data_IF_947622382276
#
_entry.id   IF_947622382276
#
_cell.length_a   1.000
_cell.length_b   1.000
_cell.length_c   1.000
_cell.angle_alpha   90.00
_cell.angle_beta   90.00
_cell.angle_gamma   90.00
#
_symmetry.space_group_name_H-M   'P 1'
#
loop_
_entity.id
_entity.type
_entity.pdbx_description
1 polymer ?
#
# COMPACT_ATOMS: atom_id res chain seq x y z
N UNK A 1 13.08 -19.24 -24.56
CA UNK A 1 14.05 -18.19 -23.94
C UNK A 1 12.99 -16.72 -24.10
N UNK A 2 11.90 -16.72 -23.55
CA UNK A 2 10.76 -15.80 -23.94
C UNK A 2 11.28 -14.51 -22.83
N UNK A 3 11.37 -13.37 -23.54
CA UNK A 3 11.97 -12.13 -22.65
C UNK A 3 10.29 -11.73 -21.54
N UNK A 4 10.54 -12.02 -20.35
CA UNK A 4 9.10 -12.07 -19.71
C UNK A 4 9.56 -10.88 -19.08
N UNK A 5 9.35 -9.38 -19.59
CA UNK A 5 9.60 -8.18 -19.20
C UNK A 5 8.57 -7.58 -18.74
N UNK A 6 7.84 -7.11 -17.42
CA UNK A 6 6.78 -6.88 -16.88
C UNK A 6 6.39 -5.33 -18.02
N UNK A 7 5.20 -5.10 -17.86
CA UNK A 7 4.10 -4.51 -18.32
C UNK A 7 4.37 -3.31 -17.96
N UNK A 8 6.31 -2.80 -18.01
CA UNK A 8 5.98 -1.28 -18.22
C UNK A 8 6.64 -0.57 -19.00
N UNK A 9 5.69 0.59 -19.40
CA UNK A 9 6.10 1.53 -20.78
C UNK A 9 7.36 1.90 -20.98
N UNK A 10 7.52 2.10 -22.02
CA UNK A 10 9.42 2.13 -22.57
C UNK A 10 9.41 3.55 -22.10
N UNK A 11 10.07 3.89 -20.97
CA UNK A 11 10.47 5.51 -20.06
C UNK A 11 11.51 5.79 -20.54
N UNK A 12 11.93 7.26 -20.65
CA UNK A 12 12.95 7.69 -21.12
C UNK A 12 13.61 8.09 -19.52
N UNK A 13 14.36 6.78 -19.30
CA UNK A 13 15.54 7.55 -17.77
C UNK A 13 17.16 8.07 -18.34
N UNK A 14 16.83 9.43 -18.75
CA UNK A 14 18.27 10.21 -19.15
C UNK A 14 19.56 10.03 -18.29
N UNK A 15 19.16 9.56 -16.71
CA UNK A 15 20.36 9.79 -15.99
C UNK A 15 20.45 8.09 -15.47
N UNK A 16 20.05 7.39 -16.68
CA UNK A 16 20.15 5.81 -16.33
C UNK A 16 19.74 4.99 -14.55
N UNK A 17 19.20 5.84 -13.78
CA UNK A 17 18.69 5.60 -12.40
C UNK A 17 18.23 4.30 -12.60
N UNK A 18 17.84 3.48 -13.36
CA UNK A 18 16.96 2.29 -13.12
C UNK A 18 15.68 2.48 -12.75
N UNK A 19 14.90 3.66 -12.58
CA UNK A 19 13.48 3.66 -12.42
C UNK A 19 12.49 3.72 -13.65
N UNK A 20 12.04 3.40 -13.34
CA UNK A 20 10.61 3.31 -14.21
C UNK A 20 9.16 3.53 -13.79
N UNK A 21 8.26 4.34 -14.23
CA UNK A 21 6.65 5.23 -13.85
C UNK A 21 6.07 4.31 -13.88
N UNK A 22 5.51 3.58 -12.89
CA UNK A 22 4.45 2.97 -13.06
C UNK A 22 3.58 2.93 -14.00
N UNK A 23 2.26 2.45 -14.97
CA UNK A 23 1.60 2.79 -15.97
C UNK A 23 0.41 1.50 -15.08
N UNK A 24 -0.79 2.17 -15.13
CA UNK A 24 -1.21 0.83 -14.84
C UNK A 24 -2.01 -0.29 -16.39
N UNK A 25 -1.83 -1.65 -16.07
CA UNK A 25 -1.74 -2.66 -17.22
C UNK A 25 -2.92 -2.52 -18.04
N UNK A 26 -3.66 -2.31 -19.25
CA UNK A 26 -4.39 -2.60 -20.34
C UNK A 26 -4.81 -4.13 -19.85
N UNK A 27 -5.34 -4.56 -19.44
CA UNK A 27 -5.98 -6.19 -19.88
C UNK A 27 -7.03 -6.23 -20.57
N UNK A 28 -6.99 -7.03 -21.67
CA UNK A 28 -7.62 -7.22 -22.88
C UNK A 28 -8.83 -8.06 -22.41
N UNK A 29 -9.01 -8.83 -21.44
CA UNK A 29 -10.49 -9.37 -20.85
C UNK A 29 -10.48 -8.77 -19.49
N UNK A 30 -10.68 -7.65 -19.01
CA UNK A 30 -10.50 -6.87 -17.65
C UNK A 30 -11.69 -7.64 -16.64
N UNK A 31 -10.66 -8.48 -15.53
CA UNK A 31 -11.85 -8.55 -14.19
C UNK A 31 -11.82 -7.25 -13.39
N UNK A 32 -11.06 -6.52 -13.73
CA UNK A 32 -10.82 -5.17 -13.19
C UNK A 32 -10.38 -3.96 -14.20
N UNK A 33 -10.64 -2.69 -13.55
CA UNK A 33 -10.33 -1.82 -14.61
C UNK A 33 -9.89 -0.28 -13.66
N UNK A 34 -8.44 -0.26 -13.70
CA UNK A 34 -8.65 1.16 -13.27
C UNK A 34 -8.40 2.49 -14.30
N UNK A 35 -9.67 3.52 -13.67
CA UNK A 35 -10.14 4.25 -14.48
C UNK A 35 -9.36 6.01 -13.69
N UNK A 36 -8.65 6.48 -13.84
CA UNK A 36 -8.26 7.88 -14.11
C UNK A 36 -6.75 8.08 -13.82
N UNK A 37 -6.20 9.14 -13.20
CA UNK A 37 -4.55 9.21 -13.74
C UNK A 37 -4.08 9.80 -12.21
N UNK A 38 -4.56 10.55 -11.37
CA UNK A 38 -3.64 11.07 -10.23
C UNK A 38 -4.48 10.55 -9.06
N UNK A 39 -5.70 10.41 -9.62
CA UNK A 39 -6.90 9.59 -8.01
C UNK A 39 -7.56 8.61 -8.83
N UNK A 40 -6.92 7.33 -8.66
CA UNK A 40 -7.72 5.94 -9.67
C UNK A 40 -8.83 5.78 -8.57
N UNK A 41 -9.65 5.24 -9.82
CA UNK A 41 -10.58 4.17 -9.14
C UNK A 41 -10.46 3.02 -10.01
N UNK A 42 -10.41 1.96 -8.99
CA UNK A 42 -10.64 0.57 -9.50
C UNK A 42 -12.19 -0.09 -9.48
N UNK A 43 -12.26 -0.57 -10.86
CA UNK A 43 -13.76 -1.29 -10.43
C UNK A 43 -13.21 -2.73 -11.11
N UNK A 44 -13.86 -3.71 -10.49
CA UNK A 44 -13.98 -4.72 -9.98
C UNK A 44 -15.04 -5.74 -10.51
N UNK A 45 -14.85 -6.47 -11.70
CA UNK A 45 -15.99 -7.41 -11.89
C UNK A 45 -15.97 -8.81 -11.05
N UNK A 46 -16.93 -9.27 -10.22
CA UNK A 46 -17.41 -10.55 -9.34
C UNK A 46 -18.67 -10.86 -9.92
N UNK A 47 -18.20 -12.57 -10.42
CA UNK A 47 -18.99 -13.89 -10.90
C UNK A 47 -19.59 -13.86 -9.37
N UNK A 48 -20.73 -14.91 -9.46
CA UNK A 48 -21.45 -15.75 -8.30
C UNK A 48 -20.72 -16.33 -7.82
N UNK A 49 -21.22 -15.73 -5.84
CA UNK A 49 -20.63 -16.40 -4.98
C UNK A 49 -18.81 -15.98 -4.77
N UNK A 50 -18.52 -15.14 -5.56
CA UNK A 50 -16.83 -14.50 -5.58
C UNK A 50 -17.30 -13.33 -4.18
N UNK A 51 -16.35 -13.38 -3.77
CA UNK A 51 -15.86 -12.41 -2.28
C UNK A 51 -14.60 -11.61 -2.64
N UNK A 52 -14.62 -10.03 -2.34
CA UNK A 52 -13.87 -9.00 -2.51
C UNK A 52 -13.40 -8.94 -1.27
N UNK A 53 -12.25 -8.75 -1.04
CA UNK A 53 -11.90 -8.14 0.45
C UNK A 53 -11.43 -6.69 0.09
N UNK A 54 -12.01 -5.69 1.45
CA UNK A 54 -11.91 -4.37 1.23
C UNK A 54 -11.30 -3.65 2.58
N UNK A 55 -10.62 -2.83 2.62
CA UNK A 55 -10.23 -2.13 3.86
C UNK A 55 -11.41 -1.15 3.66
N UNK A 56 -12.58 -0.95 5.21
CA UNK A 56 -13.32 0.03 5.44
C UNK A 56 -13.45 1.44 4.32
N UNK A 57 -14.21 2.30 3.99
CA UNK A 57 -14.43 3.41 3.56
C UNK A 57 -13.98 3.25 2.14
N UNK A 58 -13.67 2.52 1.75
CA UNK A 58 -12.61 2.42 0.05
C UNK A 58 -13.80 2.42 -1.00
N UNK A 59 -15.18 1.98 -0.56
CA UNK A 59 -16.28 1.42 -1.41
C UNK A 59 -16.91 3.12 -1.74
N UNK A 60 -16.82 2.77 -2.81
CA UNK A 60 -17.19 3.92 -4.05
C UNK A 60 -18.81 4.22 -4.65
N UNK A 61 -19.15 2.69 -5.21
CA UNK A 61 -20.13 2.01 -6.07
C UNK A 61 -20.16 0.61 -6.30
N UNK A 62 -21.55 0.08 -5.99
CA UNK A 62 -22.00 -1.32 -6.08
C UNK A 62 -22.96 -1.79 -6.82
N UNK A 63 -23.07 -3.24 -7.75
CA UNK A 63 -24.14 -3.49 -7.99
C UNK A 63 -24.90 -3.51 -6.67
N UNK A 64 -26.59 -3.67 -7.20
CA UNK A 64 -27.51 -4.21 -6.41
C UNK A 64 -27.50 -5.59 -5.57
N UNK A 65 -27.31 -6.59 -6.55
CA UNK A 65 -26.54 -8.03 -6.08
C UNK A 65 -25.67 -8.79 -5.32
N UNK A 66 -24.70 -7.32 -4.94
CA UNK A 66 -23.47 -7.21 -3.53
C UNK A 66 -23.80 -7.27 -2.37
N UNK A 67 -23.97 -7.87 -1.65
CA UNK A 67 -23.66 -8.22 -0.48
C UNK A 67 -22.73 -7.59 0.22
N UNK A 68 -22.74 -6.96 1.34
CA UNK A 68 -21.98 -6.23 2.44
C UNK A 68 -21.57 -6.75 3.96
N UNK A 69 -20.34 -8.07 4.03
CA UNK A 69 -20.39 -8.67 5.01
C UNK A 69 -19.25 -7.63 5.87
N UNK A 70 -19.62 -7.51 7.05
CA UNK A 70 -18.58 -6.59 7.87
C UNK A 70 -18.15 -7.74 9.09
N UNK A 71 -17.25 -7.97 9.52
CA UNK A 71 -16.56 -8.45 10.31
C UNK A 71 -15.47 -8.03 11.36
N UNK A 72 -15.16 -7.82 12.27
CA UNK A 72 -14.58 -6.95 13.12
C UNK A 72 -14.05 -8.67 14.16
N UNK A 73 -12.71 -8.75 14.29
CA UNK A 73 -11.92 -9.98 14.90
C UNK A 73 -11.70 -9.28 16.32
N UNK A 74 -12.25 -10.35 17.79
CA UNK A 74 -11.83 -9.89 19.07
C UNK A 74 -10.56 -9.01 19.44
N UNK A 75 -10.66 -7.73 19.58
CA UNK A 75 -9.61 -7.38 19.62
C UNK A 75 -8.93 -7.07 20.98
N UNK A 76 -8.57 -8.19 21.67
CA UNK A 76 -7.59 -8.27 23.15
C UNK A 76 -5.95 -8.05 21.92
N UNK A 77 -5.46 -7.04 22.83
CA UNK A 77 -3.90 -7.52 22.13
C UNK A 77 -3.75 -7.22 20.73
N UNK A 78 -4.53 -6.81 19.73
CA UNK A 78 -4.40 -7.04 18.51
C UNK A 78 -3.12 -6.38 17.70
N UNK A 79 -1.72 -6.79 17.37
CA UNK A 79 -0.72 -6.49 16.98
C UNK A 79 -1.28 -5.47 15.61
N UNK A 80 -2.24 -5.71 15.05
CA UNK A 80 -2.76 -4.86 14.17
C UNK A 80 -3.01 -3.31 14.53
N UNK A 81 -4.27 -3.36 15.14
CA UNK A 81 -4.53 -1.78 15.93
C UNK A 81 -3.10 -1.07 16.53
N UNK A 82 -2.03 -2.04 17.14
CA UNK A 82 -1.14 -1.14 17.19
C UNK A 82 -0.22 -0.48 16.00
N UNK A 83 -0.33 -1.74 14.61
CA UNK A 83 -0.01 -1.20 13.88
C UNK A 83 -0.52 0.22 12.85
N UNK A 84 -1.73 0.53 13.70
CA UNK A 84 -2.39 1.50 12.77
C UNK A 84 -3.36 1.52 12.15
N UNK A 85 -3.92 0.06 12.01
CA UNK A 85 -4.72 -0.61 10.92
C UNK A 85 -6.19 -0.93 11.59
N UNK A 86 -7.36 -1.01 10.69
CA UNK A 86 -8.04 -0.94 10.98
C UNK A 86 -8.60 -2.78 11.45
N UNK A 87 -9.21 -2.47 12.95
CA UNK A 87 -9.30 -4.57 13.07
C UNK A 87 -10.59 -4.90 12.12
N UNK A 88 -11.52 -4.26 11.51
CA UNK A 88 -12.45 -4.36 10.79
C UNK A 88 -12.32 -4.87 9.46
N UNK A 89 -12.66 -5.90 8.93
CA UNK A 89 -12.66 -6.15 7.45
C UNK A 89 -13.72 -6.15 7.01
N UNK A 90 -13.91 -5.82 5.63
CA UNK A 90 -15.02 -5.60 5.18
C UNK A 90 -15.03 -6.49 3.21
N UNK A 91 -15.94 -7.61 3.66
CA UNK A 91 -15.96 -8.34 2.67
C UNK A 91 -17.40 -7.95 1.72
N UNK A 92 -17.25 -8.39 -0.08
CA UNK A 92 -18.08 -7.57 -0.64
C UNK A 92 -18.42 -9.18 -1.42
N UNK A 93 -19.17 -9.41 -1.52
CA UNK A 93 -19.70 -10.64 -1.86
C UNK A 93 -20.74 -10.78 -2.98
N UNK A 94 -20.66 -11.49 -4.15
CA UNK A 94 -21.84 -11.44 -5.41
C UNK A 94 -22.87 -12.38 -5.10
N UNK A 95 -23.84 -12.00 -3.96
CA UNK A 95 -25.19 -12.78 -3.78
C UNK A 95 -25.89 -13.50 -5.39
N UNK A 96 -25.66 -12.54 -6.37
CA UNK A 96 -26.69 -12.88 -7.66
C UNK A 96 -25.93 -13.75 -8.42
N UNK A 97 -27.40 -14.22 -9.28
CA UNK A 97 -26.89 -15.46 -10.19
C UNK A 97 -25.58 -14.69 -11.38
N UNK A 98 -26.47 -13.20 -11.83
CA UNK A 98 -25.12 -13.18 -12.54
C UNK A 98 -24.10 -12.50 -12.52
N UNK A 99 -22.94 -11.80 -13.22
CA UNK A 99 -21.71 -11.19 -12.97
C UNK A 99 -21.92 -10.02 -12.40
N UNK A 100 -21.54 -9.21 -11.30
CA UNK A 100 -21.66 -8.11 -10.59
C UNK A 100 -20.53 -6.79 -10.34
N UNK A 101 -20.68 -5.82 -10.10
CA UNK A 101 -19.84 -4.84 -10.77
C UNK A 101 -19.71 -4.36 -8.65
N UNK A 102 -18.11 -3.88 -8.48
CA UNK A 102 -17.68 -3.14 -7.56
C UNK A 102 -16.52 -2.02 -7.61
N UNK A 103 -16.82 -0.53 -6.93
CA UNK A 103 -16.16 0.36 -7.84
C UNK A 103 -15.39 0.38 -6.34
N UNK A 104 -13.86 0.41 -6.05
CA UNK A 104 -13.07 1.40 -5.14
C UNK A 104 -12.38 2.16 -5.28
N UNK A 105 -12.46 2.86 -4.42
CA UNK A 105 -11.31 4.44 -4.02
C UNK A 105 -10.12 4.46 -2.80
N UNK A 106 -9.29 4.81 -3.31
CA UNK A 106 -8.30 4.77 -2.47
C UNK A 106 -8.86 6.32 -1.23
N UNK A 107 -8.08 5.79 -0.55
CA UNK A 107 -8.69 7.01 0.89
C UNK A 107 -7.98 7.92 1.12
N UNK A 108 -7.34 8.75 0.06
CA UNK A 108 -6.31 9.51 -0.31
C UNK A 108 -5.98 9.62 -1.90
N UNK A 109 -5.34 11.13 -1.93
CA UNK A 109 -5.14 10.87 -3.57
C UNK A 109 -3.70 10.27 -3.87
N UNK A 110 -4.29 9.20 -4.61
CA UNK A 110 -3.16 8.08 -4.88
C UNK A 110 -4.06 7.31 -6.25
N UNK A 111 -3.00 6.69 -7.03
CA UNK A 111 -2.81 5.53 -7.72
C UNK A 111 -2.90 4.09 -7.47
N UNK A 112 -3.52 3.38 -7.74
CA UNK A 112 -3.98 1.90 -7.57
C UNK A 112 -2.93 1.38 -8.54
N UNK A 113 -1.98 0.05 -7.84
CA UNK A 113 -1.32 -1.14 -8.44
C UNK A 113 -1.76 -2.23 -8.02
N UNK A 114 -1.99 -2.68 -8.95
CA UNK A 114 -2.67 -4.48 -9.32
C UNK A 114 -1.60 -4.88 -8.70
N UNK A 115 -1.16 -5.83 -8.24
CA UNK A 115 -0.14 -6.72 -7.83
C UNK A 115 -0.70 -8.35 -8.09
N UNK A 116 -0.59 -9.04 -8.84
CA UNK A 116 -1.35 -10.43 -9.17
C UNK A 116 0.48 -11.31 -8.59
N UNK A 117 -0.31 -12.06 -7.22
CA UNK A 117 0.28 -13.00 -6.24
C UNK A 117 1.01 -14.22 -7.41
N UNK A 118 0.66 -14.45 -8.30
CA UNK A 118 0.88 -15.38 -9.29
C UNK A 118 1.92 -15.22 -10.20
N UNK A 119 2.36 -14.28 -10.40
CA UNK A 119 3.28 -13.70 -11.11
C UNK A 119 4.48 -13.48 -10.45
N UNK A 120 4.07 -12.48 -9.09
CA UNK A 120 4.90 -11.52 -8.02
C UNK A 120 4.81 -12.44 -7.08
N UNK A 121 5.58 -13.39 -6.60
CA UNK A 121 5.43 -14.05 -5.20
C UNK A 121 5.96 -13.41 -4.12
N UNK A 122 6.06 -13.38 -2.97
CA UNK A 122 6.75 -12.91 -1.72
C UNK A 122 6.99 -11.13 -1.75
N UNK A 123 5.45 -10.84 -2.30
CA UNK A 123 5.41 -9.10 -1.94
C UNK A 123 5.09 -8.97 -0.71
N UNK A 124 5.88 -7.80 -0.22
CA UNK A 124 6.25 -7.16 0.99
C UNK A 124 5.34 -5.84 0.83
N UNK A 125 4.22 -5.30 1.55
CA UNK A 125 3.72 -4.58 1.37
C UNK A 125 3.87 -3.39 2.84
N UNK A 126 4.00 -2.46 2.97
CA UNK A 126 3.75 -1.53 3.63
C UNK A 126 2.12 -1.44 4.46
N UNK A 127 2.29 -1.14 6.07
CA UNK A 127 0.78 -1.67 6.25
C UNK A 127 0.04 -0.54 6.33
N UNK A 128 -1.35 -0.24 5.62
CA UNK A 128 -2.53 0.60 5.15
C UNK A 128 -1.57 0.91 3.84
N UNK A 129 -0.86 -0.05 3.01
CA UNK A 129 -0.70 0.52 1.40
C UNK A 129 -2.01 -0.14 0.94
N UNK A 130 -2.63 -1.71 1.55
CA UNK A 130 -3.43 -2.36 1.10
C UNK A 130 -5.05 -1.90 0.96
N UNK A 131 -5.17 -1.68 -0.11
CA UNK A 131 -6.77 -1.27 -0.09
C UNK A 131 -8.06 -2.56 -0.08
N UNK A 132 -7.58 -3.73 -1.43
CA UNK A 132 -8.62 -5.06 -1.72
C UNK A 132 -7.91 -5.58 -1.97
N UNK A 133 -8.46 -6.57 -2.07
CA UNK A 133 -7.60 -8.34 -2.55
C UNK A 133 -9.02 -8.79 -2.95
N UNK A 134 -8.69 -9.34 -4.03
CA UNK A 134 -9.40 -10.54 -5.41
C UNK A 134 -9.03 -11.76 -4.97
N UNK A 135 -9.76 -13.01 -5.15
CA UNK A 135 -9.26 -14.26 -4.92
C UNK A 135 -8.01 -14.78 -4.18
N UNK A 136 -8.01 -15.51 -3.79
CA UNK A 136 -7.02 -16.45 -2.52
C UNK A 136 -5.60 -15.28 -2.19
N UNK A 137 -5.87 -14.70 -1.93
CA UNK A 137 -4.69 -13.76 -0.87
C UNK A 137 -4.64 -13.70 0.54
N UNK A 138 -3.45 -14.34 1.33
CA UNK A 138 -2.93 -14.25 2.67
C UNK A 138 -2.00 -12.86 2.96
N UNK A 139 -3.04 -12.03 3.69
CA UNK A 139 -2.12 -11.12 4.26
C UNK A 139 -1.82 -11.40 5.58
N UNK A 140 -0.48 -11.65 5.75
CA UNK A 140 0.12 -11.73 6.98
C UNK A 140 0.90 -10.47 7.73
N UNK A 141 0.41 -10.31 8.87
CA UNK A 141 1.18 -8.96 9.57
C UNK A 141 2.43 -9.59 10.13
N UNK A 142 3.84 -9.26 9.65
CA UNK A 142 5.07 -9.46 10.11
C UNK A 142 5.58 -8.48 11.18
N UNK A 143 5.32 -8.12 12.31
CA UNK A 143 6.08 -7.22 12.95
C UNK A 143 7.14 -7.10 13.70
N UNK A 144 8.37 -6.78 12.17
CA UNK A 144 9.68 -6.59 12.41
C UNK A 144 9.77 -5.30 13.36
N UNK A 145 8.82 -4.66 14.07
CA UNK A 145 8.83 -3.99 15.43
C UNK A 145 10.58 -4.49 15.85
N UNK A 146 11.31 -3.83 15.31
CA UNK A 146 12.52 -3.22 16.34
C UNK A 146 12.13 -2.56 16.92
N UNK A 147 12.15 -2.25 18.44
CA UNK A 147 11.74 -1.38 19.19
C UNK A 147 12.74 -0.46 19.14
N UNK A 148 13.85 -0.27 18.53
CA UNK A 148 14.70 0.78 18.09
C UNK A 148 14.46 1.65 16.43
N UNK A 149 13.70 0.89 16.05
CA UNK A 149 13.04 1.29 14.39
C UNK A 149 11.82 1.78 15.03
N UNK A 150 10.98 1.44 15.53
CA UNK A 150 9.80 2.24 16.19
C UNK A 150 9.67 3.22 16.60
N UNK A 151 10.41 3.45 18.21
CA UNK A 151 10.94 4.61 19.00
C UNK A 151 11.61 6.36 18.11
N UNK A 152 12.18 6.24 16.87
CA UNK A 152 12.85 7.04 16.27
C UNK A 152 11.89 7.43 15.53
N UNK A 153 11.17 6.54 15.03
CA UNK A 153 10.36 6.92 13.39
C UNK A 153 9.06 7.73 13.62
N UNK A 154 8.20 7.39 14.88
CA UNK A 154 6.78 7.79 14.94
C UNK A 154 6.03 7.38 14.15
N UNK A 155 6.42 6.10 13.23
CA UNK A 155 6.12 5.67 11.60
C UNK A 155 6.25 3.81 12.45
N UNK A 156 5.40 3.21 12.68
CA UNK A 156 5.75 1.74 13.19
C UNK A 156 4.88 1.19 12.07
N UNK A 157 6.53 0.86 11.47
CA UNK A 157 6.85 0.13 10.24
C UNK A 157 6.08 -1.21 10.44
N UNK A 158 4.91 -1.64 10.25
CA UNK A 158 4.39 -2.89 10.43
C UNK A 158 4.51 -3.22 8.95
N UNK A 159 5.02 -4.41 8.68
CA UNK A 159 4.99 -4.93 7.34
C UNK A 159 4.29 -5.94 7.60
N UNK A 160 3.25 -6.21 5.89
CA UNK A 160 1.90 -7.08 5.65
C UNK A 160 2.78 -7.81 3.86
N UNK A 161 3.05 -9.35 4.01
CA UNK A 161 3.63 -10.29 3.15
C UNK A 161 2.13 -10.22 3.04
N UNK A 162 2.04 -10.63 1.59
CA UNK A 162 1.36 -10.97 0.62
C UNK A 162 1.78 -12.40 -0.03
N UNK A 163 0.69 -13.36 0.16
CA UNK A 163 1.00 -14.28 -0.22
C UNK A 163 -0.71 -15.15 -0.61
N UNK A 164 -0.04 -16.24 -1.91
CA UNK A 164 -1.85 -16.80 -3.08
C UNK A 164 -1.46 -16.62 -4.24
N UNK A 165 -2.45 -17.12 -4.70
CA UNK A 165 -2.85 -16.72 -5.98
C UNK A 165 -3.61 -15.97 -6.80
N UNK A 166 -4.41 -14.75 -5.62
CA UNK A 166 -5.39 -14.25 -6.38
C UNK A 166 -4.46 -12.26 -6.39
N UNK A 167 -5.03 -11.44 -6.75
CA UNK A 167 -4.67 -9.99 -7.13
C UNK A 167 -4.99 -9.35 -5.83
N UNK A 168 -3.94 -8.31 -5.31
CA UNK A 168 -4.24 -7.47 -3.97
C UNK A 168 -3.96 -6.08 -5.11
N UNK A 169 -4.42 -5.04 -4.70
CA UNK A 169 -4.78 -3.75 -4.94
C UNK A 169 -4.07 -2.99 -3.97
N UNK A 170 -3.09 -2.07 -4.20
CA UNK A 170 -2.37 -1.51 -3.40
C UNK A 170 -2.37 0.51 -3.54
N UNK A 171 -2.74 1.15 -2.86
CA UNK A 171 -2.88 1.99 -2.96
C UNK A 171 -1.29 3.08 -2.48
N UNK A 172 -0.96 4.08 -3.36
CA UNK A 172 -0.04 4.58 -3.31
C UNK A 172 0.32 5.89 -4.48
N UNK A 173 0.71 7.08 -3.43
CA UNK A 173 0.30 8.04 -3.57
C UNK A 173 0.63 9.49 -4.46
N UNK A 174 0.55 9.94 -5.65
CA UNK A 174 1.50 10.80 -6.05
C UNK A 174 2.00 10.12 -7.66
N UNK A 175 3.30 10.09 -7.79
CA UNK A 175 3.74 9.81 -9.17
C UNK A 175 4.46 7.96 -8.31
N UNK A 176 4.38 6.76 -8.88
CA UNK A 176 4.82 5.80 -8.65
C UNK A 176 5.83 5.40 -9.55
N UNK A 177 6.96 5.11 -8.93
CA UNK A 177 8.49 4.65 -9.53
C UNK A 177 8.56 3.53 -9.12
N UNK A 178 8.71 2.46 -10.09
CA UNK A 178 9.50 1.09 -9.84
C UNK A 178 11.00 0.92 -10.07
N UNK A 179 11.56 0.05 -9.33
CA UNK A 179 12.84 -0.43 -9.68
C UNK A 179 13.18 -1.75 -9.61
N UNK A 180 13.66 -2.52 -10.22
CA UNK A 180 14.14 -4.28 -10.04
C UNK A 180 15.82 -3.82 -10.19
N UNK A 181 16.11 -4.54 -8.88
CA UNK A 181 16.75 -4.55 -8.32
C UNK A 181 17.98 -5.39 -8.56
N UNK A 182 19.23 -5.23 -9.05
CA UNK A 182 20.16 -6.42 -9.66
C UNK A 182 20.70 -7.01 -8.26
N UNK A 183 21.52 -8.76 -7.51
CA UNK A 183 22.10 -8.94 -6.90
C UNK A 183 22.76 -7.59 -6.62
N UNK A 184 22.82 -7.69 -4.84
CA UNK A 184 24.17 -6.53 -4.09
C UNK A 184 23.82 -5.67 -5.00
N UNK A 185 23.08 -5.19 -5.64
CA UNK A 185 22.52 -3.58 -6.35
C UNK A 185 21.78 -2.87 -4.86
N UNK A 186 22.35 -1.51 -4.32
CA UNK A 186 21.63 -1.08 -3.24
C UNK A 186 20.96 0.20 -3.73
N UNK A 187 19.55 0.65 -3.10
CA UNK A 187 18.79 1.81 -3.13
C UNK A 187 18.80 1.88 -1.55
N UNK A 188 19.41 3.70 -1.83
CA UNK A 188 18.83 4.40 -0.88
C UNK A 188 17.42 5.27 -0.75
N UNK A 189 16.87 5.03 -0.05
CA UNK A 189 15.11 5.52 -0.44
C UNK A 189 14.95 6.35 1.19
N UNK A 190 13.89 7.17 0.88
CA UNK A 190 13.01 7.88 2.32
C UNK A 190 12.31 6.83 2.69
N UNK A 191 12.44 6.30 3.65
CA UNK A 191 11.51 5.21 4.05
C UNK A 191 9.50 5.38 4.42
N UNK A 192 9.66 6.35 4.50
CA UNK A 192 8.59 6.90 4.07
C UNK A 192 7.45 6.71 2.69
N UNK A 193 8.40 6.71 1.67
CA UNK A 193 8.00 6.57 0.08
C UNK A 193 8.42 5.54 -0.14
N UNK A 194 8.56 4.29 0.53
CA UNK A 194 8.21 3.07 0.19
C UNK A 194 6.76 2.33 0.15
N UNK A 195 6.21 1.83 -0.80
CA UNK A 195 5.04 1.35 -0.55
C UNK A 195 5.19 -0.36 -0.39
N UNK A 196 6.26 -1.35 -0.82
CA UNK A 196 6.58 -2.66 -1.36
C UNK A 196 7.48 -2.94 -1.95
N UNK A 197 7.74 -4.17 -1.45
CA UNK A 197 8.76 -4.73 -2.35
C UNK A 197 8.83 -6.18 -2.00
N UNK A 198 9.21 -7.02 -3.25
CA UNK A 198 9.70 -8.56 -3.22
C UNK A 198 10.64 -8.97 -1.77
N UNK A 199 10.34 -9.75 -1.00
CA UNK A 199 10.68 -10.54 -0.29
C UNK A 199 12.27 -11.15 -0.11
N UNK A 200 12.79 -11.12 -1.34
CA UNK A 200 14.44 -11.15 -1.75
C UNK A 200 14.78 -9.79 -1.71
N UNK A 201 14.41 -8.99 -1.59
CA UNK A 201 15.21 -7.64 -1.49
C UNK A 201 15.29 -7.69 0.05
N UNK A 202 16.82 -6.93 0.70
CA UNK A 202 17.15 -7.06 1.89
C UNK A 202 16.74 -5.68 2.28
N UNK A 203 16.18 -5.35 3.48
CA UNK A 203 15.63 -3.86 3.92
C UNK A 203 16.29 -4.04 5.75
N UNK A 204 16.87 -2.34 5.35
CA UNK A 204 17.51 -1.99 6.68
C UNK A 204 17.30 -0.93 7.05
N UNK A 205 16.87 -0.19 8.10
CA UNK A 205 16.77 1.21 8.42
C UNK A 205 18.00 1.78 8.89
N UNK A 206 18.73 2.52 8.46
CA UNK A 206 19.75 3.13 9.18
C UNK A 206 19.55 4.72 9.25
N UNK A 207 19.35 5.03 10.54
CA UNK A 207 18.87 6.21 11.78
C UNK A 207 20.15 7.41 10.66
N UNK A 208 19.85 8.58 10.22
CA UNK A 208 20.16 9.43 9.81
C UNK A 208 21.23 10.32 11.10
N UNK A 209 22.39 10.22 11.20
CA UNK A 209 23.26 11.42 12.43
C UNK A 209 22.54 12.33 12.58
N UNK A 210 22.01 13.40 11.43
CA UNK A 210 21.23 14.59 11.42
C UNK A 210 19.90 14.62 11.98
N UNK A 211 19.60 13.69 12.46
CA UNK A 211 18.00 13.46 13.31
C UNK A 211 17.86 13.73 14.44
N UNK A 212 18.82 13.99 15.24
CA UNK A 212 19.30 14.42 16.65
C UNK A 212 18.84 15.67 16.87
N UNK A 213 18.92 16.54 15.50
CA UNK A 213 19.33 18.03 15.69
C UNK A 213 17.97 18.78 15.38
N UNK A 214 17.10 18.01 14.37
CA UNK A 214 16.60 19.01 13.44
C UNK A 214 14.54 18.35 13.51
N UNK A 215 14.31 18.34 14.40
CA UNK A 215 12.44 18.68 14.87
C UNK A 215 11.79 19.19 14.11
N UNK A 216 12.06 19.58 12.68
CA UNK A 216 11.97 20.06 11.66
C UNK A 216 11.22 20.14 10.74
N UNK A 217 10.71 18.45 10.45
CA UNK A 217 9.37 18.60 10.17
C UNK A 217 10.42 17.02 8.77
N UNK A 218 11.63 17.35 8.14
CA UNK A 218 12.24 15.69 6.75
C UNK A 218 12.00 14.84 7.52
N UNK A 219 11.58 13.86 7.16
CA UNK A 219 11.97 12.44 7.53
C UNK A 219 13.03 12.26 7.38
N UNK A 220 13.23 11.74 9.45
CA UNK A 220 14.08 11.29 10.08
C UNK A 220 15.19 10.05 9.68
N UNK A 221 14.53 8.92 8.30
CA UNK A 221 14.82 8.22 8.45
C UNK A 221 15.06 7.47 7.37
N UNK A 222 15.88 7.10 6.33
CA UNK A 222 16.95 6.59 5.63
C UNK A 222 16.31 4.82 5.20
N UNK A 223 15.72 4.38 4.41
CA UNK A 223 16.18 3.09 4.11
C UNK A 223 16.92 2.70 2.93
N UNK A 224 18.00 1.77 3.15
CA UNK A 224 18.67 0.81 2.37
C UNK A 224 18.17 -0.37 2.23
N UNK A 225 18.15 -0.44 0.69
CA UNK A 225 17.35 -1.66 0.30
C UNK A 225 18.24 -2.28 -0.76
N UNK A 226 18.28 -3.39 -0.89
CA UNK A 226 19.75 -4.28 -1.47
C UNK A 226 19.21 -5.39 -2.29
N UNK A 227 19.02 -5.80 -3.03
CA UNK A 227 18.54 -6.40 -4.44
C UNK A 227 19.14 -8.15 -4.40
N UNK A 228 18.37 -9.13 -5.01
CA UNK A 228 17.65 -9.24 -6.16
C UNK A 228 15.99 -8.42 -5.65
N UNK A 229 15.48 -7.97 -6.72
CA UNK A 229 14.05 -8.00 -6.61
C UNK A 229 13.62 -6.70 -6.95
N UNK A 230 12.34 -5.93 -7.01
CA UNK A 230 11.30 -5.15 -7.31
C UNK A 230 11.13 -4.54 -6.21
N UNK A 231 11.17 -3.02 -6.12
CA UNK A 231 10.95 -1.89 -5.56
C UNK A 231 9.88 -0.91 -5.76
N UNK A 232 8.79 -1.41 -5.16
CA UNK A 232 7.48 0.28 -5.61
C UNK A 232 7.81 1.19 -4.79
N UNK A 233 7.87 2.68 -4.99
CA UNK A 233 8.36 4.04 -4.49
C UNK A 233 7.41 4.60 -4.77
N UNK A 234 6.99 5.53 -3.95
CA UNK A 234 6.00 6.72 -4.04
C UNK A 234 6.43 8.10 -3.92
N UNK A 235 5.90 9.25 -4.30
CA UNK A 235 6.57 11.04 -4.39
C UNK A 235 5.61 11.19 -3.07
N UNK A 236 4.55 10.80 -3.20
CA UNK A 236 3.76 11.28 -1.66
C UNK A 236 2.83 10.66 -0.83
N UNK A 237 3.67 9.89 -0.04
CA UNK A 237 3.14 8.84 0.89
C UNK A 237 1.81 9.85 2.11
N UNK A 238 1.39 8.80 2.26
CA UNK A 238 0.26 9.14 3.32
C UNK A 238 0.57 10.07 4.42
N UNK A 239 1.50 9.89 5.25
CA UNK A 239 2.34 10.54 5.95
C UNK A 239 2.85 12.03 5.65
N UNK A 240 3.66 12.28 4.11
CA UNK A 240 3.57 13.38 3.54
C UNK A 240 2.34 14.34 3.08
N UNK A 241 1.49 13.38 3.00
CA UNK A 241 0.12 14.27 2.44
C UNK A 241 -0.11 14.86 4.13
N UNK A 242 -0.29 14.10 5.14
CA UNK A 242 -1.52 14.25 6.37
C UNK A 242 -0.06 15.65 7.56
N UNK A 243 1.02 15.24 6.94
CA UNK A 243 2.06 16.49 7.47
C UNK A 243 1.58 18.06 6.47
N UNK A 244 1.49 17.82 5.60
CA UNK A 244 1.07 19.47 4.76
C UNK A 244 -0.63 19.48 4.95
N UNK A 245 -1.49 18.53 4.99
CA UNK A 245 -2.92 19.15 5.23
C UNK A 245 -3.76 19.15 6.48
N UNK A 246 -2.75 18.42 7.66
CA UNK A 246 -3.22 18.59 9.03
C UNK A 246 -2.89 20.02 9.45
N UNK A 247 -4.21 20.38 10.56
CA UNK A 247 -3.82 21.72 11.21
C UNK A 247 -2.89 21.51 11.98
N UNK A 248 -1.66 23.01 12.19
CA UNK A 248 -0.66 23.40 13.06
C UNK A 248 -1.31 22.35 14.63
N UNK A 249 -0.14 21.45 15.70
CA UNK A 249 -0.72 21.43 16.66
C UNK A 249 -1.04 22.32 17.25
N UNK A 250 -2.48 22.38 18.22
CA UNK A 250 -2.59 23.85 19.10
C UNK A 250 -1.25 23.30 20.71
N UNK A 251 -1.05 24.58 20.50
CA UNK A 251 0.55 25.04 21.29
C UNK A 251 -0.10 23.92 22.65
N UNK A 252 0.90 22.67 23.39
CA UNK A 252 0.82 21.98 24.51
C UNK A 252 0.23 20.39 24.06
N UNK A 253 0.04 20.21 22.84
CA UNK A 253 -0.53 18.51 22.44
C UNK A 253 0.32 18.50 21.86
N UNK A 254 1.03 16.95 22.27
CA UNK A 254 1.21 16.10 22.06
C UNK A 254 0.95 15.31 20.88
N UNK A 255 1.40 15.35 19.20
CA UNK A 255 1.14 14.66 18.44
C UNK A 255 1.00 13.20 18.50
N UNK A 256 -0.12 12.32 18.78
CA UNK A 256 -0.56 10.85 18.36
C UNK A 256 -1.06 10.88 17.31
N UNK A 257 -0.68 10.25 15.56
CA UNK A 257 -1.07 10.78 15.04
C UNK A 257 -1.75 8.69 14.59
N UNK A 258 -2.40 8.13 15.25
CA UNK A 258 -3.15 6.93 14.59
C UNK A 258 -4.11 6.47 13.49
N UNK A 259 -3.44 6.13 12.60
CA UNK A 259 -4.11 6.03 11.48
C UNK A 259 -5.23 4.59 11.71
N UNK A 260 -7.01 5.17 11.04
CA UNK A 260 -8.03 3.91 11.32
C UNK A 260 -8.28 3.80 12.11
N UNK A 261 -9.20 4.79 12.93
CA UNK A 261 -10.54 4.71 13.16
C UNK A 261 -10.55 6.40 13.81
N UNK A 262 -11.91 6.80 13.06
CA UNK A 262 -12.00 8.01 12.94
C UNK A 262 -12.02 8.80 14.36
N UNK A 263 -11.72 9.94 14.64
CA UNK A 263 -12.12 11.17 14.77
C UNK A 263 -11.36 11.87 14.37
N UNK A 264 -12.07 12.55 13.00
CA UNK A 264 -11.65 13.93 12.37
C UNK A 264 -12.75 15.06 12.93
N UNK A 265 -12.63 15.84 14.60
CA UNK A 265 -12.90 16.40 15.01
C UNK A 265 -12.66 18.31 14.21
N UNK A 266 -13.09 18.50 12.97
CA UNK A 266 -13.32 20.04 12.62
C UNK A 266 -14.63 20.49 13.14
N UNK A 267 -14.41 21.29 14.65
CA UNK A 267 -14.78 21.72 15.37
C UNK A 267 -16.28 22.14 14.87
#
# INVERSE_FOLDING_TARGET
MGDESLPFAEQVDPFNTGFIEFKPPEVAEPRWQISGDDCQVVTVMLEPSEVLNTEPGSMMFMSPAVDTNVSCSPCDGCVRVCAGEPCVKVQLENGGGDSAYVGLTPNFPAKVVPIELSTMKGFVAKSGAIMSSLGDVNISTSTDCNPATCCFTNLGMCRQSLDGEGTAFIAAGGTILVKDLKEGEKLIVDSASVVGFQDTVSFGITPNVFCTFCFGGEGCCNATMEGPGTVITQSMSFEKYIKVVAPPPKAGSQRMYRGAAGEFNFD
#
